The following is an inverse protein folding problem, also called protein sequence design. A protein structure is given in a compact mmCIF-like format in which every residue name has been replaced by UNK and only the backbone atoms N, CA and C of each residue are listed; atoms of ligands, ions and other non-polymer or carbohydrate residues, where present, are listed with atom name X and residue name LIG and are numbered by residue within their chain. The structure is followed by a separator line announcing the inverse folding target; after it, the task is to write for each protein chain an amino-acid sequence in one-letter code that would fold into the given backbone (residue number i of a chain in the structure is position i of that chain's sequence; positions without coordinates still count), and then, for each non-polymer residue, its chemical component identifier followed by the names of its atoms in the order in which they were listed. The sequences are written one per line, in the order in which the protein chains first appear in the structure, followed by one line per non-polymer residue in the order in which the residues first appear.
data_IF_210370300661
#
_entry.id   IF_210370300661
#
_cell.length_a   1.000
_cell.length_b   1.000
_cell.length_c   1.000
_cell.angle_alpha   90.00
_cell.angle_beta   90.00
_cell.angle_gamma   90.00
#
_symmetry.space_group_name_H-M   'P 1'
#
loop_
_entity.id
_entity.type
_entity.pdbx_description
1 polymer ?
#
# COMPACT_ATOMS: atom_id res chain seq x y z
N UNK A 1 15.18 1.25 -17.37
CA UNK A 1 13.80 1.76 -17.67
C UNK A 1 12.86 1.40 -16.96
N UNK A 2 12.50 1.99 -15.83
CA UNK A 2 11.48 2.16 -15.06
C UNK A 2 9.93 2.51 -16.16
N UNK A 3 9.58 0.67 -16.46
CA UNK A 3 8.26 0.99 -17.24
C UNK A 3 7.12 1.77 -16.76
N UNK A 4 6.35 3.27 -17.31
CA UNK A 4 5.53 3.64 -17.19
C UNK A 4 4.41 2.39 -15.92
N UNK A 5 4.37 2.71 -14.58
CA UNK A 5 3.41 2.33 -13.58
C UNK A 5 2.01 2.58 -13.94
N UNK A 6 1.13 1.64 -14.23
CA UNK A 6 -0.32 1.84 -14.99
C UNK A 6 -1.07 2.27 -13.65
N UNK A 7 -2.09 3.06 -13.99
CA UNK A 7 -3.11 3.27 -12.62
C UNK A 7 -4.00 1.55 -12.43
N UNK A 8 -4.02 0.86 -13.65
CA UNK A 8 -4.49 -0.69 -13.72
C UNK A 8 -4.16 -1.79 -12.98
N UNK A 9 -2.62 -1.78 -13.29
CA UNK A 9 -1.41 -2.28 -12.51
C UNK A 9 -1.33 -2.16 -11.39
N UNK A 10 -1.53 -1.10 -10.48
CA UNK A 10 -1.32 -0.74 -9.31
C UNK A 10 -2.66 -1.34 -9.11
N UNK A 11 -3.79 -0.92 -9.49
CA UNK A 11 -5.23 -1.53 -8.80
C UNK A 11 -5.25 -3.21 -8.76
N UNK A 12 -4.84 -3.69 -9.66
CA UNK A 12 -4.61 -4.97 -9.68
C UNK A 12 -3.35 -5.91 -8.92
N UNK A 13 -2.92 -5.01 -8.28
CA UNK A 13 -1.37 -5.17 -7.01
C UNK A 13 -2.36 -5.26 -6.09
N UNK A 14 -2.87 -4.27 -5.82
CA UNK A 14 -3.92 -3.69 -4.30
C UNK A 14 -4.96 -5.52 -4.02
N UNK A 15 -5.57 -5.63 -5.28
CA UNK A 15 -6.67 -6.80 -5.18
C UNK A 15 -6.07 -8.05 -5.03
N UNK A 16 -4.98 -8.39 -5.85
CA UNK A 16 -4.05 -9.34 -5.98
C UNK A 16 -3.39 -10.09 -3.66
N UNK A 17 -3.53 -8.84 -3.01
CA UNK A 17 -2.47 -9.16 -1.76
C UNK A 17 -4.16 -9.71 -1.11
N UNK A 18 -3.58 -10.13 -0.28
CA UNK A 18 -4.95 -11.55 0.54
C UNK A 18 -5.10 -10.05 1.79
N UNK A 19 -6.53 -10.25 1.78
CA UNK A 19 -7.20 -9.06 2.76
C UNK A 19 -6.77 -9.89 4.12
N UNK A 20 -6.84 -10.91 4.73
CA UNK A 20 -6.65 -11.09 5.99
C UNK A 20 -5.20 -10.91 6.66
N UNK A 21 -4.45 -10.05 6.31
CA UNK A 21 -3.50 -9.17 6.62
C UNK A 21 -3.46 -8.72 7.84
N UNK A 22 -2.73 -8.01 8.77
CA UNK A 22 -2.66 -7.85 9.86
C UNK A 22 -2.60 -6.29 9.39
N UNK A 23 -3.56 -4.92 10.18
CA UNK A 23 -3.48 -4.02 10.18
C UNK A 23 -1.89 -3.54 10.29
N UNK A 24 -2.33 -2.06 9.73
CA UNK A 24 -0.89 -1.30 10.10
C UNK A 24 -0.69 -0.67 11.20
N UNK A 25 0.09 0.04 11.44
CA UNK A 25 -0.01 1.02 12.78
C UNK A 25 -1.03 2.03 12.77
N UNK A 26 -1.70 2.31 11.35
CA UNK A 26 -2.95 2.91 11.59
C UNK A 26 -4.00 2.42 11.50
N UNK A 27 -4.22 1.23 11.94
CA UNK A 27 -5.56 0.36 12.65
C UNK A 27 -6.16 0.07 11.20
N UNK A 28 -5.47 0.33 10.15
CA UNK A 28 -6.56 -0.23 8.53
C UNK A 28 -5.90 -1.34 8.37
N UNK A 29 -6.90 -2.10 8.25
CA UNK A 29 -6.71 -3.43 7.23
C UNK A 29 -6.25 -3.79 5.35
N UNK A 30 -6.31 -4.54 4.67
CA UNK A 30 -5.94 -3.93 3.28
C UNK A 30 -7.30 -4.30 2.67
N UNK A 31 -8.27 -4.79 3.72
CA UNK A 31 -9.72 -4.24 3.32
C UNK A 31 -9.93 -3.19 3.20
N UNK A 32 -9.89 -2.51 4.34
CA UNK A 32 -10.60 -0.94 3.70
C UNK A 32 -9.96 -0.38 2.40
N UNK A 33 -8.81 -0.46 1.88
CA UNK A 33 -7.62 0.03 1.26
C UNK A 33 -8.29 -0.59 -0.25
N UNK A 34 -8.63 -1.96 -0.11
CA UNK A 34 -9.71 -2.33 -1.12
C UNK A 34 -10.66 -1.35 -1.82
N UNK A 35 -11.35 -1.92 -0.30
CA UNK A 35 -12.86 -0.67 -0.67
C UNK A 35 -13.04 0.58 -0.50
N UNK A 36 -12.07 1.19 -0.07
CA UNK A 36 -11.73 2.93 -0.45
C UNK A 36 -10.86 2.70 -1.91
N UNK A 37 -10.33 1.90 -2.67
CA UNK A 37 -9.41 2.13 -3.94
C UNK A 37 -10.12 3.20 -4.20
N UNK A 38 -11.07 3.39 -4.86
CA UNK A 38 -11.35 4.18 -5.81
C UNK A 38 -11.65 5.83 -5.46
N UNK A 39 -11.20 5.99 -3.59
CA UNK A 39 -10.86 7.07 -3.50
C UNK A 39 -9.37 7.50 -2.93
N UNK A 40 -8.32 6.30 -2.54
CA UNK A 40 -7.09 6.55 -2.12
C UNK A 40 -6.59 5.98 -3.54
N UNK A 41 -6.89 5.21 -4.83
CA UNK A 41 -6.38 5.48 -6.07
C UNK A 41 -5.06 6.32 -6.21
N UNK A 42 -5.61 7.67 -6.41
CA UNK A 42 -5.22 8.48 -7.43
C UNK A 42 -3.53 8.63 -6.00
N UNK A 43 -3.83 8.85 -4.97
CA UNK A 43 -2.81 9.14 -3.74
C UNK A 43 -2.08 8.03 -3.59
N UNK A 44 -2.43 6.78 -3.55
CA UNK A 44 -1.58 5.62 -3.86
C UNK A 44 -0.56 5.34 -5.31
N UNK A 45 -1.00 5.85 -6.30
CA UNK A 45 -1.08 6.01 -7.75
C UNK A 45 0.86 7.21 -7.59
N UNK A 46 -0.10 8.58 -7.05
CA UNK A 46 1.31 9.50 -6.89
C UNK A 46 2.14 8.76 -6.16
N UNK A 47 2.00 8.24 -5.12
CA UNK A 47 3.44 8.16 -3.96
C UNK A 47 4.26 7.10 -4.75
N UNK A 48 3.45 6.16 -5.49
CA UNK A 48 4.59 5.06 -6.02
C UNK A 48 5.11 5.62 -7.16
N UNK A 49 4.84 6.45 -7.81
CA UNK A 49 5.25 7.29 -8.80
C UNK A 49 6.54 8.11 -8.41
N UNK A 50 6.17 8.31 -7.17
CA UNK A 50 6.88 9.56 -6.53
C UNK A 50 8.82 8.23 -6.03
N UNK A 51 8.01 7.77 -5.41
CA UNK A 51 8.68 6.37 -4.98
C UNK A 51 9.56 6.46 -6.16
N UNK A 52 9.06 5.51 -7.24
CA UNK A 52 9.94 5.09 -8.12
C UNK A 52 10.91 6.12 -8.97
N UNK A 53 10.67 7.67 -8.76
CA UNK A 53 11.24 8.70 -9.31
C UNK A 53 12.43 8.99 -8.24
N UNK A 54 12.31 9.23 -7.16
CA UNK A 54 13.48 9.93 -6.35
C UNK A 54 13.49 8.67 -4.75
N UNK A 55 12.82 7.16 -5.34
CA UNK A 55 13.31 6.60 -4.47
C UNK A 55 13.19 6.41 -2.55
N UNK A 56 12.70 7.30 -2.65
CA UNK A 56 11.63 7.64 -0.83
C UNK A 56 10.32 6.60 -0.90
N UNK A 57 10.46 6.24 0.01
CA UNK A 57 9.03 5.93 0.35
C UNK A 57 8.59 7.30 2.05
N UNK A 58 7.24 7.47 1.89
CA UNK A 58 6.62 8.33 3.33
C UNK A 58 7.12 7.43 4.79
N UNK A 59 7.80 8.02 5.75
CA UNK A 59 8.58 7.59 6.48
C UNK A 59 7.40 6.18 7.41
N UNK A 60 5.70 6.99 6.90
CA UNK A 60 5.10 6.18 7.88
C UNK A 60 4.83 4.96 7.58
N UNK A 61 5.05 4.42 5.96
CA UNK A 61 5.18 3.56 5.11
C UNK A 61 5.85 1.86 6.00
N UNK A 62 7.10 2.75 6.51
CA UNK A 62 7.58 1.53 6.98
C UNK A 62 7.89 1.39 8.21
N UNK A 63 6.75 1.74 9.23
CA UNK A 63 6.23 2.02 10.46
C UNK A 63 5.64 0.56 10.46
N UNK A 64 5.84 -0.12 11.52
CA UNK A 64 5.59 -2.02 11.70
C UNK A 64 5.08 -1.50 13.09
N UNK A 65 4.23 -2.79 13.05
CA UNK A 65 3.47 -3.18 14.60
C UNK A 65 4.18 -4.46 14.48
N UNK A 66 5.09 -4.38 15.97
CA UNK A 66 5.62 -5.61 16.28
C UNK A 66 4.49 -6.32 17.59
N UNK A 67 4.37 -7.46 16.98
CA UNK A 67 3.06 -8.21 18.06
C UNK A 67 3.49 -9.48 18.19
N UNK A 68 3.98 -9.42 19.76
CA UNK A 68 4.40 -10.90 20.38
C UNK A 68 3.21 -12.04 20.89
N UNK A 69 3.28 -12.99 20.31
CA UNK A 69 2.57 -14.07 20.21
C UNK A 69 3.23 -15.23 21.62
N UNK A 70 2.70 -15.22 22.25
CA UNK A 70 3.30 -15.67 23.49
C UNK A 70 2.62 -17.81 23.66
N UNK A 71 3.77 -17.65 23.75
CA UNK A 71 3.87 -19.55 23.50
C UNK A 71 3.35 -19.87 24.44
#
# INVERSE_FOLDING_TARGET
MICDLTDREIKESIFDIESNKASGPDGYTLEFFKRACDVVRNDICLAKKDFFKNGKLLGEVNSTLIALIPK
#
